data_IF_058998026514
#
_entry.id   IF_058998026514
#
_cell.length_a   1.000
_cell.length_b   1.000
_cell.length_c   1.000
_cell.angle_alpha   90.00
_cell.angle_beta   90.00
_cell.angle_gamma   90.00
#
_symmetry.space_group_name_H-M   'P 1'
#
loop_
_entity.id
_entity.type
_entity.pdbx_description
1 polymer ?
#
# COMPACT_ATOMS: atom_id res chain seq x y z
N UNK A 1 11.61 -9.30 -17.72
CA UNK A 1 11.77 -10.47 -16.83
C UNK A 1 12.64 -9.35 -15.26
N UNK A 2 12.21 -9.02 -14.24
CA UNK A 2 12.65 -8.30 -13.22
C UNK A 2 13.60 -8.89 -12.80
N UNK A 3 15.04 -8.30 -12.49
CA UNK A 3 15.53 -8.84 -11.50
C UNK A 3 16.22 -8.04 -9.80
N UNK A 4 17.03 -8.93 -8.96
CA UNK A 4 16.94 -8.40 -8.05
C UNK A 4 17.76 -6.93 -8.36
N UNK A 5 18.64 -6.55 -9.02
CA UNK A 5 19.70 -5.69 -9.01
C UNK A 5 18.21 -4.80 -9.44
N UNK A 6 17.18 -4.43 -9.80
CA UNK A 6 16.06 -3.45 -10.00
C UNK A 6 15.56 -2.81 -8.98
N UNK A 7 15.73 -3.95 -7.57
CA UNK A 7 15.32 -2.86 -6.28
C UNK A 7 16.78 -2.41 -5.24
N UNK A 8 16.85 -0.97 -5.88
CA UNK A 8 18.01 -0.64 -5.32
C UNK A 8 17.55 -0.51 -4.37
N UNK A 9 18.96 0.25 -2.91
CA UNK A 9 18.19 0.18 -1.42
C UNK A 9 17.66 1.40 -1.04
N UNK A 10 17.99 3.00 -1.61
CA UNK A 10 17.28 3.88 -1.41
C UNK A 10 15.67 4.19 -1.56
N UNK A 11 15.22 3.19 -3.09
CA UNK A 11 14.00 3.06 -3.30
C UNK A 11 13.23 2.40 -2.17
N UNK A 12 13.91 0.74 -2.09
CA UNK A 12 13.37 0.20 -1.35
C UNK A 12 12.65 0.28 -0.21
N UNK A 13 13.91 1.23 0.71
CA UNK A 13 13.69 1.81 2.41
C UNK A 13 13.00 3.11 1.81
N UNK A 14 12.73 3.53 0.84
CA UNK A 14 11.61 4.48 0.45
C UNK A 14 10.44 4.43 0.44
N UNK A 15 10.16 3.25 -0.03
CA UNK A 15 9.20 2.40 -0.20
C UNK A 15 8.58 2.11 0.95
N UNK A 16 9.34 1.16 1.82
CA UNK A 16 9.10 1.00 3.70
C UNK A 16 8.43 2.27 4.22
N UNK A 17 9.19 3.04 4.30
CA UNK A 17 9.07 4.79 4.53
C UNK A 17 7.34 4.99 4.12
N UNK A 18 7.24 4.80 3.11
CA UNK A 18 5.68 4.79 2.68
C UNK A 18 4.31 4.09 3.63
N UNK A 19 5.09 2.86 3.06
CA UNK A 19 4.38 1.38 3.72
C UNK A 19 4.12 1.99 5.72
N UNK A 20 4.88 2.59 6.10
CA UNK A 20 4.38 3.03 7.36
C UNK A 20 3.78 4.57 7.66
N UNK A 21 4.12 5.23 6.89
CA UNK A 21 2.96 6.13 6.73
C UNK A 21 1.68 6.02 6.74
N UNK A 22 1.60 5.13 5.00
CA UNK A 22 0.38 4.74 4.73
C UNK A 22 -0.72 3.81 5.65
N UNK A 23 -0.08 3.03 6.69
CA UNK A 23 -0.46 2.69 7.62
C UNK A 23 -0.88 3.16 8.74
N UNK A 24 -0.36 4.06 9.56
CA UNK A 24 -0.68 5.43 9.87
C UNK A 24 -1.77 6.29 9.99
N UNK A 25 -1.58 6.42 8.48
CA UNK A 25 -2.84 7.45 8.36
C UNK A 25 -3.85 6.85 8.04
N UNK A 26 -3.95 5.32 7.46
CA UNK A 26 -5.01 4.29 6.97
C UNK A 26 -5.30 3.87 8.72
N UNK A 27 -4.71 4.09 9.93
CA UNK A 27 -4.98 3.21 11.06
C UNK A 27 -6.02 3.07 11.65
N UNK A 28 -7.29 3.89 11.08
CA UNK A 28 -8.63 3.11 11.63
C UNK A 28 -8.92 2.63 10.50
N UNK A 29 -9.08 1.90 9.40
CA UNK A 29 -9.60 1.09 8.52
C UNK A 29 -8.60 0.00 9.02
N UNK A 30 -8.18 -0.05 10.08
CA UNK A 30 -7.05 -1.41 10.48
C UNK A 30 -7.79 -3.02 10.39
N UNK A 31 -8.99 -2.58 10.47
CA UNK A 31 -9.92 -3.93 10.11
C UNK A 31 -10.04 -4.28 9.35
N UNK A 32 -10.65 -3.81 8.07
CA UNK A 32 -11.04 -3.75 6.73
C UNK A 32 -10.15 -3.50 5.89
N UNK A 33 -8.99 -3.74 6.34
CA UNK A 33 -7.99 -3.19 5.56
C UNK A 33 -6.35 -4.91 5.77
N UNK A 34 -5.59 -5.24 4.89
CA UNK A 34 -4.51 -5.95 4.71
C UNK A 34 -3.86 -5.84 3.66
N UNK A 35 -1.99 -6.00 4.12
CA UNK A 35 -1.25 -5.89 3.18
C UNK A 35 -0.99 -6.82 2.65
N UNK A 36 -0.86 -6.96 1.07
CA UNK A 36 -0.62 -7.93 -0.08
C UNK A 36 0.22 -7.49 -1.00
N UNK A 37 0.90 -8.63 -1.49
CA UNK A 37 2.15 -7.80 -2.98
C UNK A 37 3.41 -8.19 -2.24
N UNK A 38 4.37 -7.57 -2.87
CA UNK A 38 5.63 -7.93 -2.40
C UNK A 38 6.22 -7.49 -1.18
N UNK A 39 5.42 -6.42 -0.53
CA UNK A 39 5.83 -6.45 0.62
C UNK A 39 5.41 -6.96 2.04
N UNK A 40 4.76 -7.61 1.50
CA UNK A 40 3.99 -9.36 2.71
C UNK A 40 5.52 -10.04 3.05
N UNK A 41 6.16 -10.61 2.65
CA UNK A 41 7.10 -11.83 2.65
C UNK A 41 7.91 -10.92 4.20
N UNK A 42 8.52 -9.84 3.97
CA UNK A 42 9.76 -9.60 5.44
C UNK A 42 8.84 -9.46 6.49
N UNK A 43 7.45 -8.92 6.24
CA UNK A 43 6.91 -8.80 7.40
C UNK A 43 6.31 -10.61 7.92
N UNK A 44 5.92 -10.93 7.03
CA UNK A 44 5.65 -12.50 7.91
C UNK A 44 6.88 -13.50 8.43
N UNK A 45 8.00 -13.36 7.28
CA UNK A 45 8.94 -13.94 7.75
C UNK A 45 10.42 -12.95 8.00
N UNK A 46 10.60 -12.76 9.07
CA UNK A 46 11.36 -11.77 9.34
C UNK A 46 12.79 -12.58 9.71
N UNK A 47 12.77 -13.38 9.58
CA UNK A 47 14.39 -14.63 9.85
C UNK A 47 14.40 -15.34 8.55
N UNK A 48 13.52 -14.95 7.69
CA UNK A 48 14.21 -15.72 6.31
C UNK A 48 15.54 -15.29 5.85
N UNK A 49 15.98 -17.36 5.54
CA UNK A 49 17.56 -17.32 5.17
C UNK A 49 17.63 -16.76 3.70
N UNK A 50 16.98 -16.39 2.73
CA UNK A 50 17.26 -15.55 2.05
C UNK A 50 17.12 -13.97 2.16
N UNK A 51 17.65 -12.94 1.40
CA UNK A 51 17.43 -11.64 1.50
C UNK A 51 16.56 -11.38 0.67
N UNK A 52 15.78 -10.63 1.73
CA UNK A 52 14.62 -9.81 0.59
C UNK A 52 15.06 -9.34 -0.50
N UNK A 53 14.57 -9.45 -1.66
CA UNK A 53 14.71 -8.21 -3.24
C UNK A 53 14.30 -6.88 -2.85
N UNK A 54 13.54 -6.91 -2.06
CA UNK A 54 12.87 -4.92 -2.28
C UNK A 54 11.46 -5.30 -2.58
N UNK A 55 10.74 -4.06 -2.70
CA UNK A 55 9.68 -3.64 -3.64
C UNK A 55 9.04 -2.27 -3.82
N UNK A 56 9.17 -1.67 -4.78
CA UNK A 56 8.73 -0.06 -4.93
C UNK A 56 7.70 0.41 -5.20
N UNK A 57 6.17 -0.61 -4.80
CA UNK A 57 5.02 -0.27 -4.80
C UNK A 57 4.59 -0.81 -3.39
N UNK A 58 3.46 -0.78 -2.91
CA UNK A 58 2.54 -1.19 -1.92
C UNK A 58 0.95 -1.29 -1.89
N UNK A 59 0.61 -2.44 -1.94
CA UNK A 59 -0.83 -3.04 -2.47
C UNK A 59 -1.18 -3.27 -1.17
N UNK A 60 -2.37 -2.64 -1.18
CA UNK A 60 -3.29 -3.23 -0.08
C UNK A 60 -4.69 -3.73 -0.30
N UNK A 61 -5.42 -4.54 0.18
CA UNK A 61 -6.78 -5.12 0.04
C UNK A 61 -7.67 -4.45 0.95
N UNK A 62 -8.88 -3.91 0.71
CA UNK A 62 -9.44 -3.66 1.18
C UNK A 62 -11.06 -4.33 1.51
N UNK A 63 -12.45 -4.62 2.59
CA UNK A 63 -12.94 -4.87 2.70
C UNK A 63 -14.41 -4.11 2.47
N UNK A 64 -14.82 -3.76 1.61
CA UNK A 64 -16.02 -2.52 0.99
C UNK A 64 -17.14 -3.44 1.42
N UNK A 65 -17.71 -4.35 2.27
CA UNK A 65 -18.54 -4.69 2.97
C UNK A 65 -18.50 -3.99 4.15
N UNK A 66 -17.13 -4.02 4.85
CA UNK A 66 -17.47 -2.82 6.17
C UNK A 66 -16.60 -1.70 6.12
N UNK A 67 -16.67 -1.25 4.61
CA UNK A 67 -16.22 0.11 4.34
C UNK A 67 -17.46 0.52 3.53
N UNK A 68 -17.97 1.42 4.22
CA UNK A 68 -19.23 2.72 3.50
C UNK A 68 -19.09 3.60 2.60
N UNK A 69 -19.42 3.67 1.59
CA UNK A 69 -19.32 4.92 0.50
C UNK A 69 -19.05 5.96 1.47
N UNK A 70 -19.24 6.47 2.41
CA UNK A 70 -18.79 7.54 3.22
C UNK A 70 -17.73 7.42 3.79
N UNK A 71 -17.21 6.56 4.71
CA UNK A 71 -16.41 5.73 5.18
C UNK A 71 -14.76 5.79 4.37
N UNK A 72 -15.16 5.71 2.80
CA UNK A 72 -14.19 5.19 1.73
C UNK A 72 -14.08 6.70 1.32
N UNK A 73 -14.75 7.80 1.25
CA UNK A 73 -14.50 9.18 0.91
C UNK A 73 -13.58 9.75 1.78
N UNK A 74 -13.70 8.99 3.02
CA UNK A 74 -12.67 9.92 4.20
C UNK A 74 -11.62 8.80 4.23
N UNK A 75 -11.21 7.73 3.62
CA UNK A 75 -9.52 7.26 3.17
C UNK A 75 -9.66 7.82 1.94
N UNK A 76 -9.66 8.16 1.27
CA UNK A 76 -9.19 8.88 0.14
C UNK A 76 -8.56 10.71 0.24
N UNK A 77 -9.47 11.08 1.09
CA UNK A 77 -9.70 12.36 1.90
C UNK A 77 -8.65 12.36 3.12
N UNK A 78 -7.95 11.12 3.76
CA UNK A 78 -6.92 11.20 4.73
C UNK A 78 -5.57 11.24 3.65
N UNK A 79 -5.46 10.59 2.66
CA UNK A 79 -4.31 10.47 1.57
C UNK A 79 -4.10 11.75 0.79
N UNK A 80 -5.28 12.22 0.71
CA UNK A 80 -5.22 14.03 -0.56
C UNK A 80 -4.28 14.70 0.49
N UNK A 81 -4.59 14.96 1.89
CA UNK A 81 -4.48 15.61 3.32
C UNK A 81 -3.03 15.61 3.54
N UNK A 82 -2.62 14.44 2.97
CA UNK A 82 -0.77 14.21 3.03
C UNK A 82 -0.43 14.61 1.32
N UNK A 83 -0.94 14.49 0.76
CA UNK A 83 -0.37 14.97 -0.33
C UNK A 83 -0.36 13.70 -1.89
N UNK A 84 -1.49 12.68 -1.54
CA UNK A 84 -1.00 11.54 -2.33
C UNK A 84 -2.13 12.11 -3.76
N UNK A 85 -2.07 11.70 -4.66
CA UNK A 85 -3.28 11.91 -5.96
C UNK A 85 -3.09 10.52 -6.32
N UNK A 86 -4.42 10.43 -6.96
CA UNK A 86 -5.01 9.42 -8.09
C UNK A 86 -4.03 10.23 -9.41
N UNK A 87 -3.47 8.75 -9.73
CA UNK A 87 -3.02 9.00 -10.83
C UNK A 87 -4.15 8.83 -12.10
N UNK A 88 -4.35 10.16 -13.04
CA UNK A 88 -5.22 9.74 -14.37
C UNK A 88 -4.82 8.69 -15.47
N UNK A 89 -5.70 8.24 -15.18
CA UNK A 89 -5.36 6.77 -16.40
C UNK A 89 -5.75 5.53 -16.38
N UNK A 90 -5.47 5.02 -15.19
CA UNK A 90 -5.49 3.64 -15.14
C UNK A 90 -6.50 2.86 -14.86
N UNK A 91 -7.75 3.51 -15.86
CA UNK A 91 -8.44 2.61 -16.01
C UNK A 91 -9.42 1.65 -15.19
N UNK A 92 -8.78 2.49 -13.42
CA UNK A 92 -10.03 2.17 -12.34
C UNK A 92 -10.76 3.39 -12.93
N UNK A 93 -11.78 3.13 -13.19
CA UNK A 93 -13.58 3.99 -13.35
C UNK A 93 -13.33 4.06 -12.11
N UNK A 94 -13.94 5.34 -10.69
CA UNK A 94 -14.39 5.68 -10.19
C UNK A 94 -15.49 4.54 -9.65
N UNK A 95 -15.68 4.00 -8.79
CA UNK A 95 -17.07 2.96 -8.67
C UNK A 95 -17.95 4.35 -8.77
N UNK A 96 -18.89 3.66 -9.89
CA UNK A 96 -19.69 4.35 -9.94
C UNK A 96 -21.27 4.05 -8.36
N UNK A 97 -21.39 5.25 -7.81
CA UNK A 97 -23.01 5.11 -6.60
C UNK A 97 -23.86 4.13 -6.89
#
# INVERSE_FOLDING_TARGET
MVKQSDYHAPEVQACHSVLLEILTVLGEFRKDMVIVGGSVPPLLIPSAKEKYPGTLDIDLALDFQHIKDDTYKTLIEALRARGYYQEEGLGIEPFSE
#
